data_IF_305207720936
#
_entry.id   IF_305207720936
#
_cell.length_a   1.000
_cell.length_b   1.000
_cell.length_c   1.000
_cell.angle_alpha   90.00
_cell.angle_beta   90.00
_cell.angle_gamma   90.00
#
_symmetry.space_group_name_H-M   'P 1'
#
loop_
_entity.id
_entity.type
_entity.pdbx_description
1 polymer ?
#
# COMPACT_ATOMS: atom_id res chain seq x y z
N UNK A 1 -6.95 -15.13 -19.88
CA UNK A 1 -8.12 -15.67 -20.39
C UNK A 1 -8.17 -16.84 -19.69
N UNK A 2 -9.42 -17.54 -18.82
CA UNK A 2 -9.37 -18.66 -18.80
C UNK A 2 -10.57 -19.32 -18.88
N UNK A 3 -11.20 -20.65 -19.17
CA UNK A 3 -12.03 -21.28 -19.94
C UNK A 3 -12.33 -22.51 -19.20
N UNK A 4 -13.95 -22.84 -19.00
CA UNK A 4 -15.00 -22.03 -19.74
C UNK A 4 -15.21 -20.92 -18.99
N UNK A 5 -15.96 -19.79 -19.31
CA UNK A 5 -16.20 -18.80 -18.71
C UNK A 5 -17.68 -19.28 -18.14
N UNK A 6 -17.59 -18.74 -16.89
CA UNK A 6 -18.58 -19.37 -15.85
C UNK A 6 -18.50 -20.52 -15.44
N UNK A 7 -17.54 -21.44 -15.51
CA UNK A 7 -17.24 -22.40 -14.74
C UNK A 7 -17.14 -22.82 -13.48
N UNK A 8 -18.06 -23.50 -13.13
CA UNK A 8 -18.26 -24.04 -11.26
C UNK A 8 -17.57 -25.10 -10.89
N UNK A 9 -16.59 -25.24 -10.23
CA UNK A 9 -15.65 -26.33 -9.44
C UNK A 9 -16.26 -26.76 -8.32
N UNK A 10 -16.49 -28.15 -8.07
CA UNK A 10 -17.24 -28.60 -6.76
C UNK A 10 -16.24 -28.39 -5.52
N UNK A 11 -14.96 -28.21 -6.03
CA UNK A 11 -13.83 -27.57 -5.16
C UNK A 11 -13.08 -26.30 -5.84
N UNK A 12 -12.27 -25.81 -4.95
CA UNK A 12 -11.06 -24.84 -5.73
C UNK A 12 -9.91 -25.58 -6.38
N UNK A 13 -9.96 -25.04 -7.40
CA UNK A 13 -8.90 -25.04 -8.27
C UNK A 13 -7.85 -24.23 -7.83
N UNK A 14 -6.73 -24.72 -8.50
CA UNK A 14 -5.38 -23.35 -8.44
C UNK A 14 -5.28 -23.05 -9.81
N UNK A 15 -4.38 -22.10 -10.13
CA UNK A 15 -3.87 -21.42 -11.41
C UNK A 15 -2.46 -20.65 -10.86
N UNK A 16 -1.39 -21.24 -11.89
CA UNK A 16 -0.68 -20.09 -11.08
C UNK A 16 0.67 -19.74 -12.65
N UNK A 17 0.46 -18.18 -12.29
CA UNK A 17 0.95 -17.68 -13.85
C UNK A 17 2.21 -16.91 -13.38
N UNK A 18 3.26 -17.02 -13.96
CA UNK A 18 4.25 -15.86 -14.01
C UNK A 18 4.02 -14.37 -14.23
N UNK A 19 4.53 -14.11 -12.98
CA UNK A 19 4.54 -12.48 -13.33
C UNK A 19 5.91 -11.90 -13.54
N UNK A 20 5.82 -10.77 -13.90
CA UNK A 20 6.87 -9.72 -14.08
C UNK A 20 7.60 -8.52 -13.57
N UNK A 21 6.14 -8.03 -12.11
CA UNK A 21 6.34 -7.19 -11.63
C UNK A 21 7.71 -7.39 -10.45
N UNK A 22 8.08 -6.45 -9.91
CA UNK A 22 9.54 -6.30 -9.11
C UNK A 22 8.23 -5.76 -7.99
N UNK A 23 8.74 -6.52 -6.79
CA UNK A 23 8.40 -6.38 -5.37
C UNK A 23 9.45 -5.33 -4.42
N UNK A 24 10.02 -5.41 -5.19
CA UNK A 24 11.55 -4.25 -4.19
C UNK A 24 11.40 -4.44 -2.92
N UNK A 25 11.78 -5.72 -2.40
CA UNK A 25 11.61 -5.36 -0.75
C UNK A 25 10.40 -5.70 -0.24
N UNK A 26 9.00 -5.70 -0.41
CA UNK A 26 8.01 -5.37 -0.02
C UNK A 26 7.65 -4.28 -0.46
N UNK A 27 8.29 -3.50 -0.68
CA UNK A 27 7.33 -1.77 -1.17
C UNK A 27 6.03 -2.08 -2.00
N UNK A 28 6.05 -3.52 -2.80
CA UNK A 28 4.64 -3.37 -3.68
C UNK A 28 4.33 -4.61 -3.18
N UNK A 29 2.66 -4.96 -3.58
CA UNK A 29 2.07 -6.16 -3.28
C UNK A 29 1.64 -6.42 -5.15
N UNK A 30 1.54 -7.94 -4.85
CA UNK A 30 0.66 -8.46 -5.87
C UNK A 30 -0.88 -8.17 -5.52
N UNK A 31 -2.21 -7.91 -6.43
CA UNK A 31 -3.28 -8.20 -6.30
C UNK A 31 -4.13 -9.08 -7.69
N UNK A 32 -4.84 -9.36 -7.16
CA UNK A 32 -5.05 -10.29 -7.81
C UNK A 32 -7.13 -9.29 -8.34
N UNK A 33 -7.39 -9.40 -9.87
CA UNK A 33 -7.89 -8.86 -9.83
C UNK A 33 -9.38 -9.94 -10.71
N UNK A 34 -10.27 -10.15 -10.71
CA UNK A 34 -11.39 -10.60 -11.40
C UNK A 34 -12.10 -10.06 -12.44
N UNK A 35 -12.43 -10.39 -13.76
CA UNK A 35 -14.04 -9.74 -14.57
C UNK A 35 -14.47 -10.45 -15.11
N UNK A 36 -16.12 -10.60 -15.01
CA UNK A 36 -16.87 -11.69 -15.46
C UNK A 36 -17.19 -11.08 -17.13
N UNK A 37 -17.07 -9.92 -17.29
CA UNK A 37 -17.13 -9.51 -19.24
C UNK A 37 -16.03 -9.11 -19.81
N UNK A 38 -14.96 -8.41 -18.68
CA UNK A 38 -13.98 -7.66 -19.14
C UNK A 38 -14.45 -6.29 -18.90
N UNK A 39 -15.20 -5.77 -18.58
CA UNK A 39 -15.39 -4.35 -18.63
C UNK A 39 -15.26 -3.53 -16.78
N UNK A 40 -15.99 -4.67 -16.42
CA UNK A 40 -15.50 -4.42 -15.13
C UNK A 40 -14.95 -5.11 -14.06
N UNK A 41 -13.93 -4.64 -13.40
CA UNK A 41 -12.82 -5.38 -12.80
C UNK A 41 -12.96 -5.17 -10.62
N UNK A 42 -12.81 -6.38 -10.45
CA UNK A 42 -12.91 -6.28 -8.73
C UNK A 42 -11.99 -7.20 -8.47
N UNK A 43 -11.48 -7.02 -7.06
CA UNK A 43 -10.21 -7.60 -6.40
C UNK A 43 -10.90 -9.01 -6.19
N UNK A 44 -10.20 -9.90 -6.36
CA UNK A 44 -10.57 -11.85 -6.46
C UNK A 44 -9.76 -11.71 -4.99
N UNK A 45 -11.18 -12.12 -4.21
CA UNK A 45 -10.29 -12.42 -2.74
C UNK A 45 -11.43 -14.06 -2.50
N UNK A 46 -10.06 -14.38 -2.04
CA UNK A 46 -10.66 -16.35 -1.77
C UNK A 46 -9.81 -16.28 -0.50
N UNK A 47 -10.57 -16.71 0.32
CA UNK A 47 -10.24 -16.88 1.97
C UNK A 47 -10.05 -18.25 1.96
N UNK A 48 -8.80 -18.63 1.59
CA UNK A 48 -7.97 -19.67 1.93
C UNK A 48 -7.46 -20.56 3.45
N UNK A 49 -7.78 -18.97 4.28
CA UNK A 49 -7.62 -19.36 5.74
C UNK A 49 -8.35 -20.88 6.48
N UNK A 50 -9.76 -21.62 6.21
CA UNK A 50 -9.83 -22.31 6.36
C UNK A 50 -9.85 -23.65 5.68
N UNK A 51 -9.19 -23.61 4.69
CA UNK A 51 -8.66 -25.28 4.30
C UNK A 51 -6.92 -25.02 3.71
N UNK A 52 -6.32 -26.38 4.67
CA UNK A 52 -4.86 -26.20 4.15
C UNK A 52 -4.62 -26.29 2.61
N UNK A 53 -3.46 -25.80 2.32
CA UNK A 53 -2.94 -26.18 0.92
C UNK A 53 -3.41 -27.55 0.35
N UNK A 54 -2.80 -28.34 1.45
CA UNK A 54 -2.50 -29.95 1.11
C UNK A 54 -4.28 -30.51 0.94
N UNK A 55 -4.77 -30.02 1.67
CA UNK A 55 -6.22 -30.68 1.76
C UNK A 55 -6.91 -30.66 0.20
N UNK A 56 -6.48 -29.00 -0.11
CA UNK A 56 -7.18 -28.67 -0.96
C UNK A 56 -6.68 -29.61 -2.46
N UNK A 57 -5.44 -30.29 -2.41
CA UNK A 57 -4.94 -31.17 -3.11
C UNK A 57 -5.86 -32.28 -3.42
N UNK A 58 -6.86 -33.09 -2.29
CA UNK A 58 -7.83 -33.68 -2.17
C UNK A 58 -6.81 -35.23 -2.67
N UNK A 59 -5.84 -35.59 -2.24
CA UNK A 59 -5.34 -36.90 -2.61
C UNK A 59 -4.46 -36.75 -4.16
N UNK A 60 -4.51 -35.65 -4.85
CA UNK A 60 -2.92 -35.63 -5.95
C UNK A 60 -1.96 -35.92 -5.55
N UNK A 61 -1.65 -36.70 -5.77
CA UNK A 61 0.24 -36.72 -6.41
C UNK A 61 0.98 -35.37 -6.94
N UNK A 62 0.44 -34.05 -5.98
CA UNK A 62 1.20 -32.72 -6.80
C UNK A 62 1.56 -32.19 -5.77
N UNK A 63 2.84 -31.53 -5.54
CA UNK A 63 3.38 -30.63 -4.71
C UNK A 63 3.47 -29.31 -4.88
N UNK A 64 2.57 -28.22 -4.38
CA UNK A 64 2.70 -26.92 -4.30
C UNK A 64 3.73 -26.88 -3.16
N UNK A 65 5.06 -25.66 -4.08
CA UNK A 65 5.83 -24.63 -4.11
C UNK A 65 4.90 -24.15 -3.05
N UNK A 66 6.07 -23.63 -2.10
CA UNK A 66 5.99 -22.58 -0.50
C UNK A 66 5.51 -20.93 -1.02
N UNK A 67 5.18 -20.51 -0.52
CA UNK A 67 5.10 -18.72 -0.83
C UNK A 67 6.31 -18.06 -0.70
N UNK A 68 7.48 -18.74 -0.37
CA UNK A 68 8.94 -17.95 -0.48
C UNK A 68 9.76 -18.98 -1.88
N UNK A 69 8.71 -20.00 -1.82
CA UNK A 69 9.46 -20.48 -3.39
C UNK A 69 8.93 -19.45 -4.60
N UNK A 70 7.56 -19.73 -4.81
CA UNK A 70 6.72 -18.92 -5.77
C UNK A 70 6.94 -17.51 -5.89
N UNK A 71 7.66 -16.61 -4.41
CA UNK A 71 8.23 -14.92 -4.78
C UNK A 71 9.34 -14.97 -5.94
N UNK A 72 10.22 -16.12 -5.25
CA UNK A 72 12.01 -16.77 -6.06
C UNK A 72 11.30 -16.68 -7.59
N UNK A 73 10.55 -17.95 -7.69
CA UNK A 73 10.29 -17.93 -8.91
C UNK A 73 9.05 -17.17 -9.58
N UNK A 74 8.54 -15.67 -9.41
CA UNK A 74 7.92 -14.83 -9.61
C UNK A 74 6.26 -15.23 -10.17
N UNK A 75 6.20 -16.31 -9.57
CA UNK A 75 4.85 -16.76 -9.82
C UNK A 75 3.56 -16.36 -9.29
N UNK A 76 2.94 -16.23 -9.31
CA UNK A 76 1.41 -15.57 -8.95
C UNK A 76 0.22 -16.82 -8.88
N UNK A 77 -0.16 -17.44 -7.47
CA UNK A 77 -1.14 -18.47 -7.38
C UNK A 77 -2.64 -18.12 -7.11
N UNK A 78 -3.37 -18.19 -7.79
CA UNK A 78 -4.62 -18.18 -7.47
C UNK A 78 -5.28 -19.47 -7.62
N UNK A 79 -6.44 -19.26 -6.31
CA UNK A 79 -7.44 -19.93 -5.77
C UNK A 79 -8.39 -19.41 -6.07
N UNK A 80 -9.57 -20.44 -6.77
CA UNK A 80 -10.90 -20.45 -7.04
C UNK A 80 -12.01 -21.55 -7.19
N UNK A 81 -12.99 -21.23 -7.33
CA UNK A 81 -13.93 -22.06 -7.12
C UNK A 81 -14.58 -21.79 -8.70
N UNK A 82 -14.56 -21.33 -9.06
CA UNK A 82 -15.42 -20.41 -10.53
C UNK A 82 -14.26 -20.10 -11.33
N UNK A 83 -14.41 -19.97 -12.75
CA UNK A 83 -13.36 -19.23 -13.65
C UNK A 83 -14.43 -17.66 -14.37
N UNK A 84 -13.83 -16.98 -14.09
CA UNK A 84 -14.69 -15.67 -14.62
C UNK A 84 -13.69 -15.70 -16.11
N UNK A 85 -14.37 -14.75 -16.79
CA UNK A 85 -13.77 -14.37 -18.05
C UNK A 85 -12.10 -14.01 -18.28
N UNK A 86 -12.34 -13.18 -17.24
CA UNK A 86 -10.72 -12.85 -16.96
C UNK A 86 -10.10 -12.71 -15.42
N UNK A 87 -8.78 -12.76 -15.12
CA UNK A 87 -7.82 -12.89 -14.19
C UNK A 87 -6.61 -11.42 -14.78
N UNK A 88 -6.48 -10.57 -13.78
CA UNK A 88 -5.65 -10.03 -13.83
C UNK A 88 -4.31 -10.11 -12.74
N UNK A 89 -3.17 -10.30 -12.62
CA UNK A 89 -2.04 -10.17 -11.86
C UNK A 89 -1.16 -8.60 -12.18
N UNK A 90 -2.02 -7.55 -10.86
CA UNK A 90 -1.47 -6.43 -10.94
C UNK A 90 -0.61 -5.69 -9.75
N UNK A 91 0.10 -5.27 -9.68
CA UNK A 91 1.20 -5.03 -8.81
C UNK A 91 1.07 -3.48 -8.84
N UNK A 92 0.90 -3.28 -6.94
CA UNK A 92 0.49 -2.17 -7.03
C UNK A 92 1.52 -1.58 -5.41
N UNK A 93 1.72 -0.17 -5.25
CA UNK A 93 2.20 -0.07 -3.57
C UNK A 93 1.63 -1.12 -2.61
N UNK A 94 2.23 -1.09 -1.95
CA UNK A 94 1.48 -2.09 -0.32
C UNK A 94 0.50 -1.23 0.08
N UNK A 95 -0.46 -1.62 0.66
CA UNK A 95 -1.74 -0.97 1.34
C UNK A 95 -1.87 -1.93 2.16
N UNK A 96 -1.37 -1.47 3.52
CA UNK A 96 -2.01 -2.04 5.07
C UNK A 96 -3.61 -1.70 5.06
N UNK A 97 -4.31 -2.75 5.20
CA UNK A 97 -5.91 -2.02 5.41
C UNK A 97 -6.50 -2.69 6.49
N UNK A 98 -6.89 -1.86 7.37
CA UNK A 98 -8.11 -2.45 8.35
C UNK A 98 -9.37 -2.18 8.37
N UNK A 99 -10.20 -2.78 9.15
CA UNK A 99 -11.43 -2.51 8.96
C UNK A 99 -11.73 -1.27 10.67
N UNK A 100 -12.05 -0.48 10.14
CA UNK A 100 -12.27 0.34 11.83
C UNK A 100 -13.09 1.24 11.35
N UNK A 101 -13.50 1.51 13.10
CA UNK A 101 -15.18 2.07 13.16
C UNK A 101 -15.14 3.01 13.79
N UNK A 102 -15.78 3.38 14.70
CA UNK A 102 -15.99 4.70 15.57
C UNK A 102 -15.06 4.71 16.58
N UNK A 103 -14.56 3.18 17.00
CA UNK A 103 -14.07 3.78 17.93
C UNK A 103 -12.48 4.19 17.66
N UNK A 104 -12.22 4.51 16.46
CA UNK A 104 -10.97 4.50 15.87
C UNK A 104 -9.60 3.72 15.78
N UNK A 105 -8.57 4.20 15.75
CA UNK A 105 -7.15 3.09 15.50
C UNK A 105 -6.31 3.95 15.01
N UNK A 106 -5.41 2.53 14.84
CA UNK A 106 -3.79 3.35 14.08
C UNK A 106 -3.43 2.21 13.12
N UNK A 107 -3.18 2.62 11.77
CA UNK A 107 -2.46 1.97 10.71
C UNK A 107 -0.74 2.24 10.95
N UNK A 108 -0.32 1.44 10.80
CA UNK A 108 1.35 1.51 10.54
C UNK A 108 1.62 1.11 8.94
N UNK A 109 2.53 1.34 8.51
CA UNK A 109 3.50 0.73 7.45
C UNK A 109 4.45 0.01 7.61
N UNK A 110 4.28 -1.56 6.82
CA UNK A 110 5.59 -2.27 7.03
C UNK A 110 6.76 -2.04 6.45
N UNK A 111 6.70 -1.28 5.45
CA UNK A 111 7.60 -1.09 4.59
C UNK A 111 8.49 -0.27 5.27
N UNK A 112 8.27 1.15 5.59
CA UNK A 112 8.10 1.81 6.26
C UNK A 112 8.12 2.46 7.65
N UNK A 113 8.60 1.60 8.72
CA UNK A 113 8.27 1.14 10.06
C UNK A 113 7.38 2.79 11.10
N UNK A 114 8.53 4.01 10.23
CA UNK A 114 8.06 5.10 10.87
C UNK A 114 6.75 5.85 10.20
N UNK A 115 6.18 5.30 9.29
CA UNK A 115 4.69 5.83 9.04
C UNK A 115 3.64 5.45 9.45
N UNK A 116 2.76 6.19 9.89
CA UNK A 116 1.31 6.05 11.02
C UNK A 116 0.45 7.13 10.71
N UNK A 117 -0.69 6.52 10.50
CA UNK A 117 -1.83 6.78 10.77
C UNK A 117 -2.51 6.77 11.56
N UNK A 118 -3.04 8.00 12.75
CA UNK A 118 -4.00 7.50 13.69
C UNK A 118 -5.32 8.29 13.74
N UNK A 119 -6.21 7.58 14.07
CA UNK A 119 -7.64 7.75 13.79
C UNK A 119 -8.34 7.67 14.84
N UNK A 120 -8.13 8.95 15.59
CA UNK A 120 -9.12 9.20 16.65
C UNK A 120 -10.65 8.72 16.80
N UNK A 121 -11.32 7.99 18.30
CA UNK A 121 -12.52 8.12 18.52
C UNK A 121 -13.10 9.05 17.57
N UNK A 122 -14.73 8.69 17.15
CA UNK A 122 -15.63 9.15 16.41
C UNK A 122 -14.96 10.43 15.23
N UNK A 123 -13.84 9.80 14.96
CA UNK A 123 -13.44 10.40 13.27
C UNK A 123 -14.30 9.52 12.16
N UNK A 124 -14.35 8.18 12.43
CA UNK A 124 -15.87 7.80 11.58
C UNK A 124 -16.66 7.52 12.04
N UNK A 125 -17.74 6.91 11.47
CA UNK A 125 -19.26 6.99 12.26
C UNK A 125 -19.67 5.44 11.22
N UNK A 126 -19.10 4.94 10.89
CA UNK A 126 -19.73 3.46 10.52
C UNK A 126 -18.00 3.20 10.21
N UNK A 127 -18.12 1.38 10.49
CA UNK A 127 -17.15 0.47 10.09
C UNK A 127 -16.77 0.44 8.68
N UNK A 128 -15.54 1.10 8.54
CA UNK A 128 -14.98 1.17 6.39
C UNK A 128 -13.67 0.24 6.59
N UNK A 129 -13.50 -0.17 5.27
CA UNK A 129 -11.71 -0.18 5.00
C UNK A 129 -11.13 0.81 4.75
N UNK A 130 -10.13 1.44 5.34
CA UNK A 130 -9.23 2.47 5.37
C UNK A 130 -7.36 1.30 5.42
N UNK A 131 -7.01 2.43 4.58
CA UNK A 131 -5.59 1.69 3.79
C UNK A 131 -4.74 2.90 4.17
N UNK A 132 -3.54 2.51 4.69
CA UNK A 132 -2.29 3.60 4.15
C UNK A 132 -1.38 2.83 3.84
N UNK A 133 -0.76 3.36 2.69
CA UNK A 133 0.20 3.24 1.89
C UNK A 133 1.84 4.00 2.02
N UNK A 134 2.54 3.78 2.01
CA UNK A 134 3.76 3.78 2.25
C UNK A 134 5.43 3.42 0.99
N UNK A 135 5.78 4.51 -0.12
CA UNK A 135 6.13 4.56 -1.16
C UNK A 135 7.63 5.36 -0.75
N UNK A 136 8.17 4.20 -0.72
CA UNK A 136 10.01 4.71 -0.03
C UNK A 136 10.30 5.59 -1.31
N UNK A 137 11.10 6.53 -1.31
CA UNK A 137 12.04 7.22 -2.44
C UNK A 137 13.33 7.15 -2.69
N UNK A 138 13.47 6.62 -3.57
CA UNK A 138 15.33 5.67 -3.70
C UNK A 138 16.24 6.87 -4.02
N UNK A 139 16.82 7.67 -3.27
CA UNK A 139 18.04 8.28 -2.99
C UNK A 139 18.89 8.47 -4.78
N UNK A 140 19.14 7.31 -4.82
CA UNK A 140 19.66 7.51 -5.76
C UNK A 140 18.97 8.03 -7.15
N UNK A 141 17.67 7.71 -7.08
CA UNK A 141 16.79 8.29 -7.99
C UNK A 141 16.83 9.89 -7.84
N UNK A 142 16.37 10.17 -7.15
CA UNK A 142 16.58 11.73 -6.44
C UNK A 142 17.77 12.61 -7.24
N UNK A 143 19.19 11.80 -6.59
CA UNK A 143 20.20 12.45 -7.22
C UNK A 143 20.52 12.65 -9.09
N UNK A 144 19.89 11.41 -9.38
CA UNK A 144 20.27 11.60 -11.18
C UNK A 144 19.22 12.69 -11.54
N UNK A 145 17.77 12.75 -10.71
CA UNK A 145 16.96 13.55 -11.45
C UNK A 145 17.43 15.15 -10.88
N UNK A 146 17.68 15.15 -9.92
CA UNK A 146 17.72 17.14 -9.31
C UNK A 146 18.99 17.02 -8.48
N UNK A 147 19.84 16.29 -8.43
CA UNK A 147 21.00 16.25 -7.69
C UNK A 147 21.04 16.62 -6.04
N UNK A 148 21.71 17.87 -5.54
CA UNK A 148 21.80 17.52 -3.84
C UNK A 148 20.30 18.54 -3.55
N UNK A 149 19.70 19.21 -4.65
CA UNK A 149 18.94 20.52 -4.69
C UNK A 149 17.80 19.92 -3.46
N UNK A 150 17.39 18.73 -3.78
CA UNK A 150 16.44 18.36 -2.36
C UNK A 150 16.33 17.12 -1.61
N UNK A 151 15.89 16.73 -1.24
CA UNK A 151 15.35 15.41 -0.35
C UNK A 151 13.94 15.04 0.17
N UNK A 152 13.53 13.97 -0.35
CA UNK A 152 12.17 13.33 -0.31
C UNK A 152 12.11 12.45 1.10
N UNK A 153 10.74 12.61 2.29
CA UNK A 153 10.55 11.63 2.85
C UNK A 153 9.65 10.43 1.84
N UNK A 154 9.24 9.88 2.15
CA UNK A 154 8.43 8.20 1.60
C UNK A 154 7.18 8.89 1.02
N UNK A 155 6.36 8.65 0.17
CA UNK A 155 4.94 9.41 -0.21
C UNK A 155 4.08 8.40 0.72
N UNK A 156 3.41 9.21 1.52
CA UNK A 156 1.96 8.31 2.31
C UNK A 156 1.03 8.83 1.41
N UNK A 157 -0.34 7.50 1.55
CA UNK A 157 -1.00 7.75 0.93
C UNK A 157 -2.68 6.82 1.91
N UNK A 158 -3.70 7.91 2.39
CA UNK A 158 -4.22 7.14 2.83
C UNK A 158 -5.64 6.99 2.43
N UNK A 159 -6.03 5.61 2.24
CA UNK A 159 -7.08 5.31 1.26
C UNK A 159 -8.36 4.54 2.10
N UNK A 160 -9.80 5.84 1.69
CA UNK A 160 -9.93 6.08 0.78
C UNK A 160 -9.59 7.61 0.29
N UNK A 161 -9.11 8.03 -0.63
CA UNK A 161 -9.29 9.48 -0.97
C UNK A 161 -10.61 9.98 -1.46
N UNK A 162 -9.90 11.19 -0.91
CA UNK A 162 -11.20 12.37 -1.23
C UNK A 162 -12.17 12.08 -0.47
N UNK A 163 -12.04 11.21 0.84
CA UNK A 163 -13.16 11.22 2.35
C UNK A 163 -12.55 12.39 3.38
N UNK A 164 -13.61 12.99 3.43
CA UNK A 164 -13.75 13.94 4.98
C UNK A 164 -13.55 13.09 6.18
N UNK A 165 -12.68 13.06 7.08
CA UNK A 165 -13.25 12.39 8.54
C UNK A 165 -13.62 13.35 9.14
N UNK A 166 -14.88 13.19 10.36
CA UNK A 166 -15.17 13.82 11.22
C UNK A 166 -14.54 14.11 12.29
N UNK A 167 -13.35 13.84 12.87
CA UNK A 167 -12.56 14.20 13.79
C UNK A 167 -11.03 14.33 12.62
N UNK A 168 -10.36 15.59 12.95
CA UNK A 168 -8.64 14.95 12.40
C UNK A 168 -8.02 13.95 12.57
N UNK A 169 -7.06 13.55 11.73
CA UNK A 169 -6.60 12.41 11.92
C UNK A 169 -4.93 12.33 11.88
N UNK A 170 -4.28 12.21 12.89
CA UNK A 170 -2.60 12.47 13.02
C UNK A 170 -2.26 11.40 11.77
N UNK A 171 -1.28 12.42 11.31
CA UNK A 171 0.05 12.02 10.29
C UNK A 171 1.15 11.32 10.75
N UNK A 172 2.07 10.55 11.08
CA UNK A 172 3.78 10.71 11.35
C UNK A 172 4.07 10.27 10.59
N UNK A 173 5.28 11.16 9.67
CA UNK A 173 5.80 10.52 8.41
C UNK A 173 7.47 11.29 8.90
N UNK A 174 8.67 10.40 8.58
CA UNK A 174 10.01 10.32 8.82
C UNK A 174 10.52 11.74 8.04
N UNK A 175 11.45 12.36 8.76
CA UNK A 175 11.46 13.31 7.61
C UNK A 175 12.30 12.77 6.92
N UNK A 176 12.43 14.01 5.56
CA UNK A 176 13.29 13.45 4.82
C UNK A 176 14.74 13.81 5.24
N UNK A 177 16.01 12.73 4.92
CA UNK A 177 17.40 12.82 4.98
C UNK A 177 17.70 14.24 4.44
N UNK A 178 18.83 14.67 5.64
CA UNK A 178 19.55 15.82 5.25
C UNK A 178 20.32 15.80 3.69
N UNK A 179 20.47 17.06 3.12
CA UNK A 179 21.45 16.90 1.58
C UNK A 179 22.38 17.41 1.85
N UNK A 180 23.40 16.32 1.66
CA UNK A 180 24.92 16.25 1.74
C UNK A 180 25.47 15.70 2.60
N UNK A 181 26.78 15.63 2.60
CA UNK A 181 27.57 14.60 3.49
C UNK A 181 28.28 15.60 4.49
N UNK A 182 27.80 15.12 5.62
CA UNK A 182 28.80 15.82 7.28
C UNK A 182 28.21 17.34 7.68
N UNK A 183 26.88 17.81 7.42
CA UNK A 183 26.25 18.44 8.58
C UNK A 183 25.38 17.87 9.77
N UNK A 184 26.38 18.19 11.25
CA UNK A 184 25.94 17.81 12.27
C UNK A 184 24.60 18.93 12.63
N UNK A 185 23.50 18.25 13.24
CA UNK A 185 22.24 18.67 13.89
C UNK A 185 22.06 20.38 13.65
N UNK A 186 21.24 20.72 13.31
CA UNK A 186 20.94 22.42 13.67
C UNK A 186 19.49 22.02 14.69
N UNK A 187 19.51 21.09 14.73
CA UNK A 187 18.27 21.16 16.09
C UNK A 187 18.35 21.77 17.36
N UNK A 188 18.81 23.05 17.33
CA UNK A 188 18.48 24.13 18.75
C UNK A 188 17.55 24.92 18.09
N UNK A 189 16.65 24.85 18.19
CA UNK A 189 15.57 26.36 18.76
C UNK A 189 15.16 27.34 17.56
N UNK A 190 15.33 27.20 16.04
CA UNK A 190 14.38 27.75 15.45
C UNK A 190 14.10 27.28 14.07
N UNK A 191 12.54 27.52 13.95
CA UNK A 191 11.89 26.76 12.77
C UNK A 191 12.98 26.19 11.46
N UNK A 192 12.21 25.02 10.78
CA UNK A 192 13.09 24.49 10.00
C UNK A 192 12.48 25.39 8.62
N UNK A 193 13.33 26.15 7.76
CA UNK A 193 13.27 27.36 7.42
C UNK A 193 13.12 26.40 5.64
N UNK A 194 13.23 25.01 5.54
CA UNK A 194 13.73 24.19 4.22
C UNK A 194 12.42 23.24 4.21
N UNK A 195 11.74 22.90 4.96
CA UNK A 195 10.86 21.73 4.90
C UNK A 195 9.33 22.20 4.41
N UNK A 196 8.83 21.21 3.11
CA UNK A 196 8.09 21.60 2.54
C UNK A 196 6.75 20.78 2.96
N UNK A 197 5.87 20.86 3.42
CA UNK A 197 4.59 19.90 2.99
C UNK A 197 3.80 20.01 2.02
N UNK A 198 3.97 19.01 1.26
CA UNK A 198 3.14 18.68 -0.36
C UNK A 198 2.20 17.72 0.11
N UNK A 199 0.80 18.23 -0.38
CA UNK A 199 -0.39 17.53 -0.38
C UNK A 199 -0.86 17.15 -1.81
N UNK A 200 -1.73 15.95 -2.20
CA UNK A 200 -2.29 15.70 -3.28
C UNK A 200 -3.69 15.35 -2.82
N UNK A 201 -4.98 15.87 -3.14
CA UNK A 201 -6.40 15.20 -2.87
C UNK A 201 -7.00 14.93 -4.06
N UNK A 202 -6.07 14.68 -5.59
CA UNK A 202 -6.77 13.55 -6.46
C UNK A 202 -7.24 12.68 -6.19
N UNK A 203 -7.89 11.71 -7.01
CA UNK A 203 -8.10 10.71 -6.56
C UNK A 203 -8.88 9.60 -7.30
N UNK A 204 -8.85 8.49 -7.66
CA UNK A 204 -8.94 7.49 -8.65
C UNK A 204 -7.75 7.29 -9.73
N UNK A 205 -7.85 7.72 -11.02
CA UNK A 205 -7.24 7.54 -11.72
C UNK A 205 -6.23 8.89 -11.99
N UNK A 206 -7.04 9.82 -11.82
CA UNK A 206 -6.46 10.93 -12.25
C UNK A 206 -4.83 11.29 -11.17
N UNK A 207 -3.98 12.44 -12.44
CA UNK A 207 -2.50 12.29 -11.98
C UNK A 207 -2.61 12.92 -10.72
N UNK A 208 -1.84 12.83 -9.95
CA UNK A 208 -1.52 13.58 -8.80
C UNK A 208 -1.25 15.26 -9.24
N UNK A 209 -1.74 15.89 -8.41
CA UNK A 209 -1.64 17.41 -8.32
C UNK A 209 -0.71 17.60 -7.16
N UNK A 210 0.24 18.35 -6.88
CA UNK A 210 0.80 18.96 -5.71
C UNK A 210 0.86 20.06 -5.45
N UNK A 211 0.43 20.47 -3.95
CA UNK A 211 -0.05 21.64 -3.67
C UNK A 211 0.91 21.77 -2.63
N UNK A 212 1.62 22.98 -2.04
CA UNK A 212 2.28 23.58 -0.91
C UNK A 212 1.41 24.06 -0.04
N UNK A 213 1.35 23.15 1.39
CA UNK A 213 0.76 23.49 2.24
C UNK A 213 1.28 23.49 3.70
N UNK A 214 2.79 24.39 3.21
CA UNK A 214 3.10 24.64 4.56
C UNK A 214 2.72 25.67 5.34
N UNK A 215 2.68 25.21 6.36
CA UNK A 215 2.05 27.05 7.47
C UNK A 215 0.70 27.05 7.89
N UNK A 216 0.46 25.55 6.81
CA UNK A 216 -1.61 25.66 7.04
C UNK A 216 -2.15 24.95 8.19
N UNK A 217 -0.71 23.88 8.70
CA UNK A 217 -0.72 23.16 9.59
C UNK A 217 0.17 23.08 10.39
N UNK A 218 -0.09 22.40 11.75
CA UNK A 218 1.09 22.30 13.03
C UNK A 218 1.97 21.54 12.45
N UNK A 219 3.17 21.71 12.49
CA UNK A 219 4.07 20.74 12.73
C UNK A 219 4.73 20.43 13.55
N UNK A 220 4.56 18.99 14.03
CA UNK A 220 5.33 18.72 15.17
C UNK A 220 6.57 17.53 15.16
N UNK A 221 7.51 17.96 15.82
CA UNK A 221 8.83 17.07 15.02
C UNK A 221 9.14 15.77 16.62
N UNK A 222 9.32 15.07 16.14
CA UNK A 222 9.57 13.94 17.54
C UNK A 222 10.53 12.26 16.79
N UNK A 223 11.66 12.48 17.35
CA UNK A 223 12.11 11.05 16.83
C UNK A 223 12.31 10.64 15.31
N UNK A 224 13.07 11.94 14.66
CA UNK A 224 12.95 12.16 13.32
C UNK A 224 11.80 11.81 12.40
N UNK A 225 10.69 12.21 13.05
CA UNK A 225 9.34 12.44 12.21
C UNK A 225 8.93 13.58 12.85
N UNK A 226 8.15 13.94 11.29
CA UNK A 226 7.37 15.04 11.92
C UNK A 226 5.76 14.37 11.79
N UNK A 227 4.92 14.54 12.48
CA UNK A 227 3.57 14.56 13.23
C UNK A 227 2.52 15.98 13.08
N UNK A 228 1.57 15.84 11.96
CA UNK A 228 0.48 16.76 11.71
C UNK A 228 -0.75 15.90 11.57
N UNK A 229 -1.87 17.13 11.74
CA UNK A 229 -3.48 16.51 11.25
C UNK A 229 -4.21 16.93 10.61
#
# INVERSE_FOLDING_TARGET
EVGPAGAQFLGPVIVEIPHFGSMRGQERELILLRSENGETWKEHLYDCKTESLNQLLNGMDEELDSPEELEKKRICRIITKDFPQYFAVVSRIRQETHQMGPEGGTLRSRSVPLVQASFPEGALTKKIKVGLQAQPIPEDTVKKIIGNRATFSPIVTVEPRRRKFHKPITMTIPVPPLSGEGLTNGYKGDSTPCLRLLCSITGGTSPAQWEDITGTTPLTFVNDCVSFT
#
